data_IF_500594074894
#
_entry.id   IF_500594074894
#
_cell.length_a   1.000
_cell.length_b   1.000
_cell.length_c   1.000
_cell.angle_alpha   90.00
_cell.angle_beta   90.00
_cell.angle_gamma   90.00
#
_symmetry.space_group_name_H-M   'P 1'
#
loop_
_entity.id
_entity.type
_entity.pdbx_description
1 polymer ?
#
# COMPACT_ATOMS: atom_id res chain seq x y z
N UNK A 1 1.04 -15.06 0.39
CA UNK A 1 1.59 -13.57 -0.64
C UNK A 1 1.24 -12.63 0.52
N UNK A 2 0.29 -12.78 1.67
CA UNK A 2 -0.04 -11.89 2.71
C UNK A 2 0.78 -10.96 3.19
N UNK A 3 1.99 -11.40 3.55
CA UNK A 3 3.34 -10.82 4.07
C UNK A 3 3.86 -9.43 3.83
N UNK A 4 3.60 -10.35 2.36
CA UNK A 4 4.03 -8.71 1.05
C UNK A 4 3.25 -7.27 1.78
N UNK A 5 1.90 -7.44 1.62
CA UNK A 5 1.07 -6.58 1.75
C UNK A 5 0.82 -5.76 3.33
N UNK A 6 1.54 -7.14 4.33
CA UNK A 6 1.92 -6.61 5.82
C UNK A 6 3.09 -5.65 5.83
N UNK A 7 3.94 -6.11 4.82
CA UNK A 7 5.46 -4.76 4.78
C UNK A 7 4.72 -3.88 4.61
N UNK A 8 4.16 -3.31 3.15
CA UNK A 8 3.91 -2.52 2.46
C UNK A 8 2.94 -1.79 3.12
N UNK A 9 2.01 -1.81 4.08
CA UNK A 9 1.04 -1.41 5.02
C UNK A 9 1.94 -0.68 6.12
N UNK A 10 2.33 -1.40 6.80
CA UNK A 10 3.22 -1.12 8.06
C UNK A 10 4.15 0.16 7.18
N UNK A 11 4.77 -0.23 6.27
CA UNK A 11 5.93 1.33 5.82
C UNK A 11 5.30 2.36 5.46
N UNK A 12 3.89 2.31 4.53
CA UNK A 12 2.90 3.40 4.74
C UNK A 12 2.27 3.99 5.60
N UNK A 13 2.28 3.59 7.27
CA UNK A 13 1.59 4.04 8.05
C UNK A 13 3.06 4.42 8.67
N UNK A 14 4.32 4.13 8.68
CA UNK A 14 5.19 4.52 9.29
C UNK A 14 5.59 6.04 8.31
N UNK A 15 5.22 6.33 6.95
CA UNK A 15 5.57 7.57 6.37
C UNK A 15 4.53 8.51 6.22
N UNK A 16 3.05 8.09 6.69
CA UNK A 16 2.01 9.32 6.87
C UNK A 16 2.19 9.54 8.44
N UNK A 17 2.74 8.65 9.37
CA UNK A 17 3.40 9.80 10.61
C UNK A 17 4.66 10.29 10.65
N UNK A 18 5.14 10.09 9.85
CA UNK A 18 6.87 10.67 9.93
C UNK A 18 7.10 11.59 8.31
N UNK A 19 6.22 11.76 7.53
CA UNK A 19 6.08 12.33 6.25
C UNK A 19 4.97 12.25 5.84
N UNK A 20 4.30 13.32 6.49
CA UNK A 20 3.14 13.61 6.07
C UNK A 20 2.84 14.32 4.57
N UNK A 21 3.82 14.86 4.37
CA UNK A 21 3.65 15.51 2.87
C UNK A 21 3.84 14.91 1.55
N UNK A 22 5.08 13.10 1.94
CA UNK A 22 5.04 12.54 1.16
C UNK A 22 4.00 11.43 0.82
N UNK A 23 3.32 11.61 2.06
CA UNK A 23 2.56 10.20 1.83
C UNK A 23 0.90 11.20 1.25
N UNK A 24 1.01 12.37 1.52
CA UNK A 24 -0.25 13.05 0.71
C UNK A 24 0.10 12.61 -0.74
N UNK A 25 1.39 12.35 -1.23
CA UNK A 25 1.56 12.31 -2.71
C UNK A 25 1.35 10.84 -3.24
N UNK A 26 0.80 10.13 -2.12
CA UNK A 26 0.49 8.82 -2.47
C UNK A 26 -0.78 8.50 -2.21
N UNK A 27 -1.88 8.88 -3.11
CA UNK A 27 -3.29 8.56 -3.38
C UNK A 27 -3.66 7.34 -2.65
N UNK A 28 -3.39 6.06 -3.23
CA UNK A 28 -4.03 4.72 -2.88
C UNK A 28 -3.40 4.76 -1.30
N UNK A 29 -2.47 5.45 -0.52
CA UNK A 29 -1.79 5.12 1.04
C UNK A 29 -2.68 5.07 2.15
N UNK A 30 -3.83 5.39 2.14
CA UNK A 30 -4.73 5.03 2.95
C UNK A 30 -5.58 3.65 2.67
N UNK A 31 -5.80 3.06 1.71
CA UNK A 31 -6.35 2.26 1.32
C UNK A 31 -5.60 1.13 1.64
N UNK A 32 -4.34 1.31 0.92
CA UNK A 32 -3.05 -0.02 1.36
C UNK A 32 -3.24 0.05 3.06
N UNK A 33 -3.20 1.10 3.52
CA UNK A 33 -3.01 1.05 5.66
C UNK A 33 -4.12 0.12 5.83
N UNK A 34 -5.63 0.22 5.05
CA UNK A 34 -6.73 -0.16 5.57
C UNK A 34 -6.74 -1.49 4.95
N UNK A 35 -6.13 -1.78 3.80
CA UNK A 35 -6.10 -3.06 3.64
C UNK A 35 -5.87 -3.91 4.40
N UNK A 36 -4.38 -3.80 5.15
CA UNK A 36 -3.42 -4.09 5.73
C UNK A 36 -3.79 -4.58 7.02
N UNK A 37 -4.65 -3.32 7.97
CA UNK A 37 -5.84 -3.46 8.82
C UNK A 37 -6.47 -4.70 8.86
N UNK A 38 -7.37 -4.75 7.57
CA UNK A 38 -8.34 -5.72 7.18
C UNK A 38 -8.11 -7.54 6.86
N UNK A 39 -6.27 -7.19 7.02
CA UNK A 39 -5.76 -9.00 6.66
C UNK A 39 -5.36 -9.00 7.93
N UNK A 40 -4.87 -8.06 8.88
CA UNK A 40 -4.35 -8.50 10.03
C UNK A 40 -5.52 -8.73 11.58
N UNK A 41 -6.96 -8.12 11.02
CA UNK A 41 -7.81 -8.62 12.36
C UNK A 41 -9.30 -9.32 11.46
N UNK A 42 -9.30 -9.50 9.80
CA UNK A 42 -10.73 -9.98 9.51
C UNK A 42 -10.17 -11.59 8.78
N UNK A 43 -8.53 -11.40 9.23
CA UNK A 43 -8.09 -12.68 8.00
C UNK A 43 -9.49 -14.22 7.94
N UNK A 44 -10.44 -14.20 9.24
CA UNK A 44 -11.23 -15.39 9.50
C UNK A 44 -12.07 -15.31 8.56
N UNK A 45 -12.79 -14.06 7.66
CA UNK A 45 -13.95 -14.07 7.10
C UNK A 45 -13.54 -13.25 5.96
N UNK A 46 -11.98 -12.78 5.59
CA UNK A 46 -12.05 -11.72 4.02
C UNK A 46 -11.94 -13.28 3.47
N UNK A 47 -12.16 -13.20 2.35
CA UNK A 47 -12.38 -14.43 0.91
C UNK A 47 -11.03 -14.13 -0.20
N UNK A 48 -10.41 -14.46 -0.06
CA UNK A 48 -9.37 -15.00 -1.65
C UNK A 48 -9.31 -14.25 -2.53
N UNK A 49 -10.66 -14.26 -3.00
CA UNK A 49 -10.99 -13.59 -4.44
C UNK A 49 -11.33 -12.21 -4.60
N UNK A 50 -11.22 -11.17 -2.92
CA UNK A 50 -11.03 -10.10 -2.63
C UNK A 50 -9.43 -9.48 -2.67
N UNK A 51 -8.76 -10.36 -2.14
CA UNK A 51 -6.96 -10.73 -1.98
C UNK A 51 -6.36 -10.50 -3.25
N UNK A 52 -6.95 -11.38 -4.25
CA UNK A 52 -6.26 -11.59 -5.57
C UNK A 52 -7.09 -10.47 -6.70
N UNK A 53 -7.95 -9.76 -6.23
CA UNK A 53 -9.07 -8.84 -6.64
C UNK A 53 -7.87 -7.42 -6.51
N UNK A 54 -7.07 -6.80 -5.31
CA UNK A 54 -6.68 -6.11 -5.12
C UNK A 54 -4.87 -6.21 -5.74
N UNK A 55 -4.57 -7.39 -5.82
CA UNK A 55 -3.48 -7.93 -6.44
C UNK A 55 -3.39 -7.72 -7.50
N UNK A 56 -4.20 -7.94 -7.95
CA UNK A 56 -4.40 -7.72 -9.84
C UNK A 56 -4.67 -6.01 -10.30
N UNK A 57 -5.63 -5.41 -9.22
CA UNK A 57 -6.13 -4.14 -10.33
C UNK A 57 -5.19 -3.01 -9.12
N UNK A 58 -4.97 -2.83 -7.65
CA UNK A 58 -4.22 -1.82 -7.21
C UNK A 58 -2.90 -2.30 -7.06
N UNK A 59 -1.94 -3.09 -7.05
CA UNK A 59 -0.62 -3.15 -7.35
C UNK A 59 -0.08 -2.96 -8.19
N UNK A 60 -0.33 -2.53 -9.39
CA UNK A 60 0.44 -2.07 -10.65
C UNK A 60 0.12 -0.47 -10.69
N UNK A 61 -0.69 -0.10 -10.00
CA UNK A 61 -1.52 1.53 -9.94
C UNK A 61 -0.34 1.75 -8.97
N UNK A 62 -0.11 1.31 -7.76
CA UNK A 62 0.46 1.87 -6.60
C UNK A 62 2.18 1.40 -6.95
N UNK A 63 2.90 0.20 -7.64
CA UNK A 63 4.07 0.15 -8.19
C UNK A 63 4.05 1.49 -9.07
N UNK A 64 3.28 2.60 -10.31
CA UNK A 64 3.68 3.20 -11.25
C UNK A 64 3.83 3.99 -9.94
N UNK A 65 3.16 4.52 -8.99
CA UNK A 65 3.23 5.89 -8.46
C UNK A 65 4.81 5.49 -7.54
N UNK A 66 4.84 4.28 -7.19
CA UNK A 66 6.48 4.73 -6.48
C UNK A 66 7.47 4.74 -7.52
N UNK A 67 7.32 4.24 -8.53
CA UNK A 67 8.45 4.65 -9.71
C UNK A 67 8.31 5.76 -9.91
N UNK A 68 7.24 6.77 -9.97
CA UNK A 68 7.37 8.28 -10.27
C UNK A 68 7.76 8.87 -9.22
N UNK A 69 7.56 8.61 -8.00
CA UNK A 69 8.25 9.43 -6.55
C UNK A 69 9.99 8.95 -6.50
N UNK A 70 10.33 7.71 -7.16
CA UNK A 70 11.78 7.52 -6.95
C UNK A 70 12.29 8.42 -7.88
N UNK A 71 11.55 8.59 -9.10
CA UNK A 71 12.47 9.07 -10.10
C UNK A 71 12.57 10.95 -9.74
N UNK A 72 11.27 11.34 -8.92
CA UNK A 72 11.40 12.85 -8.36
C UNK A 72 12.49 12.94 -6.96
N UNK A 73 12.26 11.95 -6.16
CA UNK A 73 13.34 12.29 -5.18
C UNK A 73 14.88 11.98 -5.59
N UNK A 74 14.98 11.29 -6.86
CA UNK A 74 16.47 11.02 -7.61
C UNK A 74 16.35 11.73 -8.72
N UNK A 75 16.09 12.77 -8.71
CA UNK A 75 16.73 13.31 -10.03
C UNK A 75 18.33 13.54 -10.23
N UNK A 76 18.26 13.09 -11.90
CA UNK A 76 19.37 13.00 -12.36
C UNK A 76 20.06 14.43 -12.44
#
# INVERSE_FOLDING_TARGET
MEREFIIIGKALKVISRRLPDLFASIPEGRQIIDFRNLLTHEYLNVSDRLVWGSIQVDLPTLKAHCRVLLQDLNPC
#
